data_IF_818726857143
#
_entry.id   IF_818726857143
#
_cell.length_a   1.000
_cell.length_b   1.000
_cell.length_c   1.000
_cell.angle_alpha   90.00
_cell.angle_beta   90.00
_cell.angle_gamma   90.00
#
_symmetry.space_group_name_H-M   'P 1'
#
loop_
_entity.id
_entity.type
_entity.pdbx_description
1 polymer ?
#
# COMPACT_ATOMS: atom_id res chain seq x y z
N UNK A 1 -12.35 -27.64 -15.73
CA UNK A 1 -12.06 -26.48 -17.09
C UNK A 1 -12.43 -27.64 -18.34
N UNK A 2 -12.08 -27.01 -19.78
CA UNK A 2 -12.71 -27.22 -20.21
C UNK A 2 -12.27 -28.70 -21.18
N UNK A 3 -11.01 -29.32 -20.63
CA UNK A 3 -10.57 -30.60 -21.07
C UNK A 3 -11.25 -31.58 -20.31
N UNK A 4 -11.65 -31.33 -19.47
CA UNK A 4 -12.42 -32.73 -18.51
C UNK A 4 -13.71 -32.22 -18.95
N UNK A 5 -14.16 -31.34 -19.23
CA UNK A 5 -16.04 -30.84 -19.72
C UNK A 5 -16.03 -32.12 -21.16
N UNK A 6 -14.94 -31.74 -21.59
CA UNK A 6 -15.16 -32.49 -23.21
C UNK A 6 -14.61 -33.60 -23.33
N UNK A 7 -13.85 -34.24 -22.45
CA UNK A 7 -13.64 -35.93 -21.80
C UNK A 7 -14.98 -36.39 -21.07
N UNK A 8 -15.97 -35.52 -20.02
CA UNK A 8 -17.27 -35.98 -19.57
C UNK A 8 -17.88 -36.27 -20.73
N UNK A 9 -17.89 -35.51 -21.79
CA UNK A 9 -18.76 -35.49 -23.07
C UNK A 9 -18.86 -36.78 -23.49
N UNK A 10 -17.64 -37.05 -23.48
CA UNK A 10 -17.83 -39.04 -24.45
C UNK A 10 -17.65 -40.21 -23.22
N UNK A 11 -18.29 -39.67 -22.25
CA UNK A 11 -18.63 -40.78 -21.27
C UNK A 11 -20.46 -41.88 -21.79
N UNK A 12 -20.34 -42.98 -21.89
CA UNK A 12 -21.86 -43.84 -22.24
C UNK A 12 -22.99 -42.77 -22.29
N UNK A 13 -23.01 -42.78 -20.84
CA UNK A 13 -24.30 -41.54 -20.39
C UNK A 13 -24.82 -40.55 -21.00
N UNK A 14 -23.38 -39.32 -20.74
CA UNK A 14 -23.45 -38.27 -20.92
C UNK A 14 -23.09 -37.97 -22.16
N UNK A 15 -22.98 -38.72 -23.19
CA UNK A 15 -22.85 -38.44 -24.29
C UNK A 15 -24.09 -38.24 -25.17
N UNK A 16 -25.54 -38.76 -24.77
CA UNK A 16 -26.54 -38.92 -25.10
C UNK A 16 -27.47 -37.38 -25.15
N UNK A 17 -26.18 -36.52 -24.50
CA UNK A 17 -26.60 -35.21 -23.92
C UNK A 17 -27.51 -34.58 -23.11
N UNK A 18 -27.92 -33.88 -23.20
CA UNK A 18 -29.13 -32.60 -21.76
C UNK A 18 -30.13 -34.08 -21.11
N UNK A 19 -31.06 -33.86 -22.34
CA UNK A 19 -31.83 -34.88 -22.17
C UNK A 19 -32.29 -35.88 -21.87
N UNK A 20 -31.52 -37.53 -22.36
CA UNK A 20 -31.25 -38.35 -22.24
C UNK A 20 -30.22 -38.72 -21.51
N UNK A 21 -29.11 -37.98 -21.45
CA UNK A 21 -27.64 -38.47 -20.54
C UNK A 21 -27.62 -37.69 -19.38
N UNK A 22 -28.72 -36.52 -19.19
CA UNK A 22 -28.96 -35.67 -17.88
C UNK A 22 -27.49 -35.05 -17.61
N UNK A 23 -27.07 -34.61 -18.86
CA UNK A 23 -25.74 -34.34 -18.26
C UNK A 23 -26.11 -32.27 -18.70
N UNK A 24 -26.37 -31.43 -17.54
CA UNK A 24 -26.29 -29.88 -17.40
C UNK A 24 -24.85 -29.33 -17.23
N UNK A 25 -24.84 -28.43 -18.27
CA UNK A 25 -23.36 -27.52 -18.06
C UNK A 25 -23.89 -26.36 -17.49
N UNK A 26 -22.86 -26.24 -16.21
CA UNK A 26 -23.22 -24.47 -16.35
C UNK A 26 -21.65 -23.79 -16.09
N UNK A 27 -21.84 -23.13 -17.21
CA UNK A 27 -20.42 -22.39 -17.02
C UNK A 27 -20.48 -21.34 -16.03
N UNK A 28 -19.29 -21.15 -15.47
CA UNK A 28 -19.07 -20.00 -14.54
C UNK A 28 -17.79 -19.48 -14.21
N UNK A 29 -17.41 -18.54 -14.78
CA UNK A 29 -16.51 -17.64 -14.88
C UNK A 29 -15.38 -16.85 -13.52
N UNK A 30 -14.64 -17.44 -13.07
CA UNK A 30 -13.47 -17.52 -11.90
C UNK A 30 -12.53 -16.69 -12.24
N UNK A 31 -12.11 -15.69 -11.46
CA UNK A 31 -10.87 -14.44 -11.24
C UNK A 31 -10.22 -15.38 -10.62
N UNK A 32 -8.98 -15.67 -11.43
CA UNK A 32 -7.64 -16.54 -10.57
C UNK A 32 -6.93 -15.16 -10.21
N UNK A 33 -6.42 -15.61 -8.98
CA UNK A 33 -5.26 -14.96 -9.20
C UNK A 33 -3.64 -15.95 -9.21
N UNK A 34 -3.20 -15.45 -10.33
CA UNK A 34 -1.79 -15.90 -10.87
C UNK A 34 -0.50 -16.04 -9.76
N UNK A 35 -0.90 -15.05 -8.98
CA UNK A 35 0.34 -15.04 -8.26
C UNK A 35 -0.01 -15.65 -6.64
N UNK A 36 -1.14 -16.14 -6.77
CA UNK A 36 -1.31 -16.84 -5.47
C UNK A 36 -1.86 -15.96 -4.33
N UNK A 37 -0.58 -15.89 -3.31
CA UNK A 37 -0.92 -15.24 -2.22
C UNK A 37 -0.15 -14.08 -2.03
N UNK A 38 0.75 -13.76 -3.19
CA UNK A 38 1.83 -12.86 -3.17
C UNK A 38 0.97 -11.08 -4.01
N UNK A 39 1.13 -10.30 -3.09
CA UNK A 39 0.51 -9.08 -3.31
C UNK A 39 -1.00 -9.33 -3.64
N UNK A 40 -1.72 -10.06 -2.66
CA UNK A 40 -3.22 -10.42 -2.62
C UNK A 40 -3.65 -8.95 -2.63
N UNK A 41 -2.84 -8.17 -1.32
CA UNK A 41 -3.63 -7.03 -1.06
C UNK A 41 -3.88 -5.71 -2.08
N UNK A 42 -2.67 -5.56 -2.86
CA UNK A 42 -2.49 -4.66 -3.41
C UNK A 42 -2.81 -5.14 -5.21
N UNK A 43 -2.94 -6.32 -5.93
CA UNK A 43 -4.26 -6.47 -6.75
C UNK A 43 -5.04 -6.45 -6.55
N UNK A 44 -5.68 -7.57 -5.21
CA UNK A 44 -6.41 -7.50 -4.30
C UNK A 44 -7.61 -8.59 -5.10
N UNK A 45 -9.05 -8.22 -4.98
CA UNK A 45 -10.09 -8.71 -5.57
C UNK A 45 -11.64 -8.33 -5.82
N UNK A 46 -11.88 -8.15 -7.13
CA UNK A 46 -12.80 -7.94 -7.29
C UNK A 46 -14.21 -8.89 -7.49
N UNK A 47 -14.86 -9.66 -6.27
CA UNK A 47 -15.41 -11.03 -6.19
C UNK A 47 -17.02 -10.46 -5.71
N UNK A 48 -18.36 -10.61 -6.07
CA UNK A 48 -19.86 -10.19 -5.72
C UNK A 48 -19.70 -10.77 -4.56
N UNK A 49 -20.13 -10.62 -3.14
CA UNK A 49 -20.09 -11.08 -2.01
C UNK A 49 -19.02 -10.85 -0.95
N UNK A 50 -17.37 -10.61 -1.38
CA UNK A 50 -16.13 -10.14 -0.91
C UNK A 50 -16.01 -9.06 -0.96
N UNK A 51 -15.19 -8.40 0.28
CA UNK A 51 -15.08 -7.02 0.64
C UNK A 51 -13.78 -6.72 -0.36
N UNK A 52 -14.21 -5.82 -2.13
CA UNK A 52 -13.43 -5.66 -3.03
C UNK A 52 -12.19 -4.94 -2.16
N UNK A 53 -11.29 -5.03 -2.55
CA UNK A 53 -9.85 -4.15 -2.38
C UNK A 53 -8.80 -4.30 -3.40
N UNK A 54 -7.87 -3.27 -3.33
CA UNK A 54 -6.89 -3.05 -4.38
C UNK A 54 -6.98 -2.50 -5.62
N UNK A 55 -5.69 -2.86 -6.15
CA UNK A 55 -6.18 -2.44 -7.93
C UNK A 55 -7.44 -2.81 -8.87
N UNK A 56 -7.79 -4.26 -8.04
CA UNK A 56 -9.18 -4.77 -9.28
C UNK A 56 -10.35 -4.00 -8.64
N UNK A 57 -10.67 -3.45 -7.25
CA UNK A 57 -11.41 -2.63 -6.42
C UNK A 57 -11.32 -1.58 -7.20
N UNK A 58 -10.31 -0.83 -7.41
CA UNK A 58 -9.73 0.65 -8.29
C UNK A 58 -10.39 0.76 -9.41
N UNK A 59 -10.31 -0.31 -10.43
CA UNK A 59 -10.15 -0.03 -11.61
C UNK A 59 -11.53 -1.06 -12.16
N UNK A 60 -12.33 -1.85 -11.22
CA UNK A 60 -12.97 -2.87 -11.35
C UNK A 60 -14.35 -2.52 -12.07
N UNK A 61 -14.68 -1.39 -12.28
CA UNK A 61 -15.81 -0.71 -13.73
C UNK A 61 -14.81 -0.85 -15.06
N UNK A 62 -13.82 -0.87 -15.01
CA UNK A 62 -12.84 -0.85 -16.65
C UNK A 62 -12.66 -2.76 -16.71
N UNK A 63 -12.32 -3.05 -15.49
CA UNK A 63 -12.14 -4.48 -15.98
C UNK A 63 -13.13 -6.08 -15.77
N UNK A 64 -14.21 -5.33 -15.53
CA UNK A 64 -15.13 -5.87 -15.55
C UNK A 64 -16.00 -6.42 -16.62
N UNK A 65 -15.51 -5.51 -17.26
CA UNK A 65 -16.62 -5.44 -19.28
C UNK A 65 -17.79 -4.96 -18.85
N UNK A 66 -18.85 -5.52 -20.08
CA UNK A 66 -20.39 -4.81 -19.59
C UNK A 66 -21.27 -6.24 -20.03
N UNK A 67 -22.24 -6.64 -19.31
CA UNK A 67 -22.90 -8.31 -19.97
C UNK A 67 -23.28 -7.58 -20.64
N UNK A 68 -23.81 -8.51 -21.73
CA UNK A 68 -24.75 -8.23 -22.66
C UNK A 68 -26.00 -8.90 -22.69
N UNK A 69 -27.03 -8.34 -23.64
CA UNK A 69 -28.69 -8.53 -22.52
C UNK A 69 -28.97 -9.48 -24.12
N UNK A 70 -29.75 -10.64 -24.58
CA UNK A 70 -30.42 -11.28 -25.50
C UNK A 70 -31.79 -11.90 -25.17
N UNK A 71 -32.24 -11.38 -25.94
CA UNK A 71 -33.71 -12.09 -26.09
C UNK A 71 -33.92 -13.12 -26.14
N UNK A 72 -34.60 -14.27 -25.34
CA UNK A 72 -34.82 -15.91 -25.47
C UNK A 72 -35.77 -16.48 -25.22
N UNK A 73 -35.96 -17.43 -26.50
CA UNK A 73 -37.48 -17.96 -26.72
C UNK A 73 -37.71 -19.48 -26.00
N UNK A 74 -38.56 -19.59 -24.82
CA UNK A 74 -38.46 -21.07 -24.63
C UNK A 74 -39.20 -21.84 -25.12
N UNK A 75 -38.74 -22.91 -26.11
CA UNK A 75 -39.16 -23.95 -27.19
C UNK A 75 -39.32 -25.33 -26.23
N UNK A 76 -39.92 -26.21 -27.39
CA UNK A 76 -40.10 -27.59 -26.54
C UNK A 76 -39.09 -27.66 -25.89
N UNK A 77 -39.85 -28.78 -24.74
CA UNK A 77 -38.77 -29.56 -23.63
C UNK A 77 -37.79 -28.40 -22.88
N UNK A 78 -38.25 -27.38 -22.57
CA UNK A 78 -37.40 -26.64 -21.69
C UNK A 78 -36.30 -26.15 -21.90
N UNK A 79 -35.96 -26.17 -23.96
CA UNK A 79 -34.61 -25.44 -24.18
C UNK A 79 -34.77 -23.88 -24.69
N UNK A 80 -33.75 -23.04 -24.57
CA UNK A 80 -34.57 -21.73 -25.02
C UNK A 80 -33.29 -21.39 -26.18
N UNK A 81 -34.21 -20.70 -26.96
CA UNK A 81 -33.50 -20.19 -28.65
C UNK A 81 -33.59 -18.47 -28.33
N UNK A 82 -32.26 -18.68 -29.16
CA UNK A 82 -32.19 -16.74 -29.31
C UNK A 82 -32.85 -16.33 -30.00
N UNK A 83 -33.52 -15.26 -29.81
CA UNK A 83 -34.26 -14.51 -30.88
C UNK A 83 -33.73 -13.48 -31.44
N UNK A 84 -33.55 -13.31 -32.76
CA UNK A 84 -33.02 -11.93 -33.54
C UNK A 84 -34.14 -11.30 -33.33
N UNK A 85 -33.39 -10.39 -32.40
CA UNK A 85 -34.74 -8.94 -32.46
C UNK A 85 -33.70 -7.63 -32.48
N UNK A 86 -34.28 -6.46 -32.80
CA UNK A 86 -33.25 -5.13 -32.72
C UNK A 86 -32.79 -4.45 -30.82
N UNK A 87 -33.49 -4.89 -30.31
CA UNK A 87 -32.70 -5.26 -28.88
C UNK A 87 -31.83 -5.92 -28.23
N UNK A 88 -30.94 -6.57 -29.23
CA UNK A 88 -29.80 -7.73 -28.38
C UNK A 88 -28.58 -5.96 -28.22
N UNK A 89 -28.18 -6.73 -27.03
CA UNK A 89 -26.85 -5.61 -26.25
C UNK A 89 -25.74 -6.90 -26.59
N UNK A 90 -24.77 -6.33 -27.29
CA UNK A 90 -23.83 -7.50 -27.34
C UNK A 90 -22.80 -7.15 -25.82
N UNK A 91 -22.42 -8.19 -25.63
CA UNK A 91 -21.47 -7.85 -24.46
C UNK A 91 -19.71 -7.17 -24.93
N UNK A 92 -19.10 -6.07 -23.96
CA UNK A 92 -17.93 -5.80 -24.32
C UNK A 92 -16.91 -6.31 -22.81
N UNK A 93 -16.23 -6.50 -23.33
CA UNK A 93 -14.87 -7.19 -22.36
C UNK A 93 -14.43 -6.06 -21.95
N UNK A 94 -13.85 -6.19 -20.93
CA UNK A 94 -12.91 -5.63 -20.59
C UNK A 94 -11.61 -4.94 -20.53
N UNK A 95 -11.22 -3.85 -19.64
CA UNK A 95 -9.95 -3.30 -19.81
C UNK A 95 -8.64 -4.56 -19.16
N UNK A 96 -7.58 -4.23 -19.82
CA UNK A 96 -6.27 -4.93 -19.09
C UNK A 96 -5.69 -3.81 -18.47
N UNK A 97 -5.01 -4.04 -16.97
CA UNK A 97 -4.33 -3.26 -16.06
C UNK A 97 -2.73 -3.75 -16.28
N UNK A 98 -1.74 -2.53 -16.91
CA UNK A 98 -1.03 -3.07 -17.02
C UNK A 98 -0.03 -2.07 -15.76
N UNK A 99 0.27 -3.28 -14.76
CA UNK A 99 0.71 -2.36 -13.73
C UNK A 99 2.11 -1.77 -13.86
N UNK A 100 3.17 -1.33 -12.68
CA UNK A 100 4.56 -1.28 -12.82
C UNK A 100 5.56 -2.50 -11.71
N UNK A 101 4.77 -3.58 -11.05
CA UNK A 101 5.27 -4.33 -10.27
C UNK A 101 5.98 -5.37 -11.27
N UNK A 102 7.12 -5.00 -11.39
CA UNK A 102 7.97 -6.19 -11.49
C UNK A 102 7.83 -7.89 -10.65
N UNK A 103 7.47 -9.03 -11.30
CA UNK A 103 7.02 -10.20 -10.87
C UNK A 103 8.37 -10.77 -9.70
N UNK A 104 9.74 -10.73 -10.17
CA UNK A 104 11.39 -10.93 -9.42
C UNK A 104 11.34 -10.45 -8.83
N UNK A 105 11.26 -8.69 -8.45
CA UNK A 105 11.38 -7.65 -7.68
C UNK A 105 9.99 -8.05 -6.40
N UNK A 106 9.03 -8.64 -6.87
CA UNK A 106 7.86 -8.51 -5.70
C UNK A 106 8.30 -9.60 -4.98
N UNK A 107 8.44 -10.82 -5.60
CA UNK A 107 8.61 -12.06 -4.81
C UNK A 107 9.69 -12.33 -4.04
N UNK A 108 10.68 -11.66 -4.74
CA UNK A 108 11.87 -11.19 -3.57
C UNK A 108 11.74 -10.12 -2.32
N UNK A 109 11.22 -9.24 -2.45
CA UNK A 109 10.55 -8.56 -1.79
C UNK A 109 9.46 -8.90 -0.59
N UNK A 110 8.68 -9.96 -1.19
CA UNK A 110 7.67 -10.63 -0.32
C UNK A 110 8.38 -11.89 0.79
N UNK A 111 9.21 -12.64 0.13
CA UNK A 111 10.22 -13.33 0.70
C UNK A 111 11.18 -12.72 1.90
N UNK A 112 11.95 -11.69 1.52
CA UNK A 112 12.78 -10.93 2.03
C UNK A 112 11.89 -10.32 3.67
N UNK A 113 10.57 -9.52 3.38
CA UNK A 113 10.00 -9.06 4.03
C UNK A 113 9.36 -10.16 5.59
N UNK A 114 8.99 -11.47 4.62
CA UNK A 114 8.72 -13.26 5.53
C UNK A 114 9.64 -13.17 6.58
N UNK A 115 10.81 -13.21 5.47
CA UNK A 115 11.85 -13.64 6.59
C UNK A 115 12.46 -13.00 7.70
N UNK A 116 12.52 -11.63 7.56
CA UNK A 116 12.42 -10.96 8.63
C UNK A 116 11.45 -10.42 9.54
N UNK A 117 10.22 -10.93 9.25
CA UNK A 117 9.00 -10.91 10.24
C UNK A 117 9.54 -11.85 11.41
N UNK A 118 9.76 -13.37 10.60
CA UNK A 118 9.56 -14.18 11.11
C UNK A 118 11.20 -14.50 12.47
N UNK A 119 12.15 -13.90 11.88
CA UNK A 119 13.38 -13.95 12.60
C UNK A 119 13.37 -12.43 13.67
N UNK A 120 12.79 -11.74 14.03
CA UNK A 120 12.61 -10.39 14.70
C UNK A 120 10.15 -11.19 15.27
N UNK A 121 10.11 -12.06 15.45
CA UNK A 121 8.89 -12.57 15.76
C UNK A 121 7.93 -11.29 15.55
N UNK A 122 7.75 -10.08 14.55
CA UNK A 122 7.18 -9.23 14.88
C UNK A 122 5.37 -9.28 14.07
N UNK A 123 4.52 -8.76 14.72
CA UNK A 123 3.30 -8.72 14.24
C UNK A 123 2.51 -8.53 13.23
N UNK A 124 3.33 -7.82 12.38
CA UNK A 124 3.40 -7.26 10.85
C UNK A 124 4.66 -6.32 10.23
N UNK A 125 4.45 -5.83 9.38
CA UNK A 125 5.04 -5.24 8.41
C UNK A 125 5.28 -5.12 7.10
N UNK A 126 5.44 -4.10 6.20
CA UNK A 126 5.78 -3.32 5.19
C UNK A 126 6.88 -2.97 4.49
N UNK A 127 6.76 -3.53 2.97
CA UNK A 127 8.18 -3.43 2.36
C UNK A 127 7.91 -2.76 1.06
N UNK A 128 8.29 -1.61 0.70
CA UNK A 128 8.12 -1.08 -0.51
C UNK A 128 9.71 -0.75 -1.40
N UNK A 129 9.35 -1.23 -2.95
CA UNK A 129 10.49 -0.98 -3.77
C UNK A 129 10.08 -0.11 -4.48
N UNK A 130 10.78 1.00 -4.78
CA UNK A 130 10.31 1.79 -5.82
C UNK A 130 11.58 2.48 -7.01
N UNK A 131 11.41 2.83 -7.83
CA UNK A 131 11.97 3.22 -8.67
C UNK A 131 12.72 4.75 -8.34
N UNK A 132 13.66 5.07 -7.98
CA UNK A 132 14.00 6.79 -7.75
C UNK A 132 13.68 7.69 -8.82
N UNK A 133 14.13 7.49 -10.19
CA UNK A 133 13.52 8.06 -11.17
C UNK A 133 12.36 8.72 -11.54
N UNK A 134 11.68 7.50 -11.45
CA UNK A 134 10.25 7.93 -11.88
C UNK A 134 9.27 7.40 -11.00
N UNK A 135 9.47 6.99 -9.80
CA UNK A 135 8.73 7.12 -8.39
C UNK A 135 7.51 6.25 -8.94
N UNK A 136 7.65 4.95 -9.23
CA UNK A 136 7.04 4.08 -10.04
C UNK A 136 7.50 2.57 -8.48
N UNK A 137 6.19 2.37 -8.66
CA UNK A 137 6.26 0.92 -7.24
C UNK A 137 6.72 -0.04 -8.16
N UNK A 138 7.41 -0.89 -7.70
CA UNK A 138 8.01 -2.16 -8.86
C UNK A 138 7.67 -3.35 -7.76
N UNK A 139 7.91 -3.16 -6.59
CA UNK A 139 7.98 -4.31 -5.35
C UNK A 139 6.54 -3.25 -4.33
N UNK A 140 5.57 -4.49 -3.38
CA UNK A 140 4.73 -3.77 -2.42
C UNK A 140 4.31 -4.96 -1.95
N UNK A 141 5.02 -5.38 -0.55
CA UNK A 141 4.43 -6.18 0.29
C UNK A 141 4.12 -6.12 1.80
N UNK A 142 3.07 -6.39 2.18
CA UNK A 142 2.27 -6.05 3.27
C UNK A 142 2.01 -7.63 4.18
N UNK A 143 2.39 -7.84 4.99
CA UNK A 143 2.47 -8.97 5.88
C UNK A 143 2.20 -9.00 7.36
N UNK A 144 1.32 -9.95 8.19
CA UNK A 144 0.71 -9.43 9.02
C UNK A 144 0.49 -11.12 9.69
N UNK A 145 0.55 -11.32 11.18
CA UNK A 145 0.60 -12.60 11.39
C UNK A 145 -0.94 -13.05 11.78
N UNK A 146 -1.13 -14.11 11.82
CA UNK A 146 -3.18 -14.94 12.05
C UNK A 146 -2.57 -15.58 13.52
N UNK A 147 -3.62 -15.49 14.08
CA UNK A 147 -3.82 -16.28 15.53
C UNK A 147 -3.04 -17.89 15.37
N UNK A 148 -2.71 -18.54 14.54
CA UNK A 148 -2.28 -19.77 13.88
C UNK A 148 -0.70 -19.59 13.73
N UNK A 149 0.01 -18.52 14.08
CA UNK A 149 1.36 -18.00 13.63
C UNK A 149 1.94 -18.08 12.43
N UNK A 150 0.79 -17.75 10.97
CA UNK A 150 1.09 -17.95 9.80
C UNK A 150 1.33 -16.40 9.26
N UNK A 151 1.93 -16.12 8.86
CA UNK A 151 2.24 -14.35 7.59
C UNK A 151 1.29 -14.63 6.68
N UNK A 152 0.33 -13.64 6.80
CA UNK A 152 -0.14 -13.76 5.03
C UNK A 152 -0.54 -11.98 4.64
N UNK A 153 -0.89 -11.90 3.62
CA UNK A 153 -1.53 -10.79 3.31
C UNK A 153 -2.92 -9.86 3.96
N UNK A 154 -2.68 -9.26 5.00
CA UNK A 154 -3.92 -9.18 5.84
C UNK A 154 -4.60 -7.79 5.63
N UNK A 155 -3.46 -6.72 5.58
CA UNK A 155 -4.11 -5.62 5.48
C UNK A 155 -3.51 -4.67 4.32
N UNK A 156 -3.45 -3.89 3.83
CA UNK A 156 -2.51 -2.81 2.68
C UNK A 156 -1.84 -2.22 4.00
N UNK A 157 -0.77 -2.36 4.92
CA UNK A 157 -0.38 -1.62 5.95
C UNK A 157 0.81 -0.31 5.11
N UNK A 158 1.20 -0.39 3.74
CA UNK A 158 1.34 0.24 3.46
C UNK A 158 1.08 1.68 3.07
N UNK A 159 -0.28 1.48 2.60
CA UNK A 159 -1.24 2.26 2.46
C UNK A 159 -2.11 3.22 2.86
N UNK A 160 -2.84 2.05 4.26
CA UNK A 160 -4.08 2.26 5.32
C UNK A 160 -3.50 2.74 6.30
N UNK A 161 -2.72 2.42 6.83
CA UNK A 161 -1.46 2.66 8.17
C UNK A 161 -1.14 3.35 8.62
N UNK A 162 -1.02 4.25 9.55
CA UNK A 162 -0.59 5.91 10.48
C UNK A 162 0.07 4.90 11.64
N UNK A 163 1.39 5.62 11.66
CA UNK A 163 2.51 5.32 12.46
C UNK A 163 3.45 6.75 12.05
N UNK A 164 3.92 6.72 13.66
CA UNK A 164 5.39 7.48 13.73
C UNK A 164 6.25 7.05 13.14
N UNK A 165 6.72 8.42 11.83
CA UNK A 165 7.68 7.55 10.93
C UNK A 165 9.21 7.43 11.65
N UNK A 166 9.68 7.65 13.07
CA UNK A 166 10.33 7.78 13.98
C UNK A 166 12.00 8.46 12.82
N UNK A 167 12.94 8.22 13.74
CA UNK A 167 13.91 8.72 12.83
C UNK A 167 14.00 9.01 11.38
N UNK A 168 13.83 8.24 10.59
CA UNK A 168 13.20 8.90 9.14
C UNK A 168 12.54 10.20 8.69
N UNK A 169 12.19 10.91 10.02
CA UNK A 169 11.55 12.43 9.58
C UNK A 169 12.53 13.19 9.71
N UNK A 170 14.13 12.97 10.25
CA UNK A 170 14.76 14.02 10.99
C UNK A 170 15.44 14.34 9.18
N UNK A 171 15.11 13.58 7.86
CA UNK A 171 15.59 14.40 6.63
C UNK A 171 14.81 15.01 6.56
N UNK A 172 13.15 14.75 6.61
CA UNK A 172 11.83 16.47 6.36
C UNK A 172 12.89 17.15 7.39
N UNK A 173 12.94 17.07 8.50
CA UNK A 173 13.76 18.42 9.33
C UNK A 173 14.78 18.99 9.06
N UNK A 174 15.73 18.04 7.95
CA UNK A 174 16.68 18.88 7.51
C UNK A 174 16.63 19.61 6.29
N UNK A 175 15.81 19.13 5.64
CA UNK A 175 15.32 19.57 4.00
C UNK A 175 14.78 20.98 4.47
N UNK A 176 14.01 21.13 5.68
CA UNK A 176 13.54 22.45 5.94
C UNK A 176 13.90 23.44 6.30
N UNK A 177 15.43 22.98 7.28
CA UNK A 177 16.26 24.01 7.60
C UNK A 177 17.63 24.45 6.91
N UNK A 178 17.22 23.01 5.66
CA UNK A 178 18.77 23.76 4.72
C UNK A 178 17.76 24.90 3.32
N UNK A 179 16.53 24.52 3.26
CA UNK A 179 16.11 25.26 2.52
C UNK A 179 15.34 26.90 3.12
N UNK A 180 15.42 26.87 4.30
CA UNK A 180 15.03 28.14 5.03
C UNK A 180 16.52 28.62 5.19
N UNK A 181 17.59 28.12 4.67
CA UNK A 181 18.82 29.46 4.97
C UNK A 181 19.35 29.20 6.17
N UNK A 182 18.52 28.32 7.33
CA UNK A 182 19.06 28.61 8.48
C UNK A 182 20.33 27.90 8.80
N UNK A 183 20.44 26.96 8.12
CA UNK A 183 21.78 26.11 8.73
C UNK A 183 22.55 25.84 7.32
N UNK A 184 23.89 24.94 7.36
CA UNK A 184 24.40 24.33 5.96
C UNK A 184 25.19 22.79 6.55
N UNK A 185 25.38 22.36 5.80
CA UNK A 185 25.66 20.88 6.11
C UNK A 185 26.84 20.85 7.12
N UNK A 186 28.19 21.60 6.55
CA UNK A 186 28.80 22.03 7.99
C UNK A 186 29.06 22.55 8.87
N UNK A 187 27.81 23.57 9.52
CA UNK A 187 27.67 23.74 10.44
C UNK A 187 27.74 23.10 11.68
N UNK A 188 28.14 23.52 12.89
CA UNK A 188 28.45 22.80 13.89
C UNK A 188 27.04 22.50 14.45
N UNK A 189 26.60 21.62 15.19
CA UNK A 189 25.43 21.53 16.38
C UNK A 189 26.31 20.84 18.15
N UNK A 190 25.94 21.22 19.21
CA UNK A 190 26.66 20.98 20.37
C UNK A 190 25.47 19.62 21.03
N UNK A 191 25.56 18.55 20.51
CA UNK A 191 24.55 17.42 21.06
C UNK A 191 25.26 17.00 22.44
N UNK A 192 26.22 18.15 23.37
CA UNK A 192 26.75 17.62 24.68
C UNK A 192 26.94 16.36 24.68
N UNK A 193 26.70 16.26 26.12
CA UNK A 193 26.56 14.29 26.63
C UNK A 193 25.01 13.64 25.78
N UNK A 194 24.95 14.10 24.86
CA UNK A 194 23.37 13.14 24.59
C UNK A 194 22.16 13.10 24.83
N UNK A 195 22.23 14.48 26.11
CA UNK A 195 21.05 14.93 26.42
C UNK A 195 20.60 16.42 26.96
N UNK A 196 20.24 16.87 26.23
CA UNK A 196 19.09 17.92 25.56
C UNK A 196 17.59 18.43 26.51
N UNK A 197 17.84 19.28 27.15
CA UNK A 197 16.89 19.56 28.24
C UNK A 197 16.55 20.85 27.49
N UNK A 198 14.92 20.62 27.00
CA UNK A 198 13.90 21.74 26.02
C UNK A 198 13.30 23.00 26.98
N UNK A 199 12.66 22.11 28.19
CA UNK A 199 12.23 22.83 28.76
C UNK A 199 12.13 22.17 30.41
N UNK A 200 11.71 22.33 31.61
CA UNK A 200 11.31 22.10 33.07
C UNK A 200 10.96 20.96 32.87
N UNK A 201 10.22 20.09 31.96
CA UNK A 201 10.05 18.76 32.21
C UNK A 201 10.34 17.72 30.60
N UNK A 202 10.92 18.05 30.13
CA UNK A 202 11.11 17.73 28.64
C UNK A 202 13.02 17.51 28.26
N UNK A 203 12.86 15.69 28.26
CA UNK A 203 14.07 15.75 28.26
C UNK A 203 14.61 15.40 26.49
N UNK A 204 15.38 15.37 25.64
CA UNK A 204 15.49 14.58 24.50
C UNK A 204 16.76 13.96 24.23
N UNK A 205 16.89 12.67 24.37
CA UNK A 205 17.92 11.79 24.39
C UNK A 205 18.26 10.87 23.38
N UNK A 206 20.01 10.91 22.91
CA UNK A 206 20.53 9.83 21.84
C UNK A 206 20.71 8.91 22.30
N UNK A 207 20.05 8.09 21.74
CA UNK A 207 20.65 6.57 21.99
C UNK A 207 21.99 6.38 22.22
N UNK A 208 23.13 6.66 21.98
CA UNK A 208 24.74 6.94 22.32
C UNK A 208 24.59 7.18 23.58
N UNK A 209 24.48 6.95 24.96
CA UNK A 209 24.86 7.77 25.90
C UNK A 209 25.66 8.60 26.50
N UNK A 210 26.61 8.61 25.96
CA UNK A 210 27.94 9.43 25.83
C UNK A 210 27.99 10.73 25.39
N UNK A 211 26.82 10.42 24.14
CA UNK A 211 26.74 12.12 23.27
C UNK A 211 27.83 11.91 22.32
N UNK A 212 27.88 12.98 21.34
CA UNK A 212 28.54 13.34 20.19
C UNK A 212 29.40 14.47 20.49
N UNK A 213 29.38 15.27 21.30
CA UNK A 213 29.96 16.87 21.82
C UNK A 213 29.41 17.51 20.41
N UNK A 214 30.39 18.20 20.35
CA UNK A 214 30.11 19.11 19.14
C UNK A 214 30.52 18.68 17.93
N UNK A 215 29.16 18.48 16.84
CA UNK A 215 29.96 17.89 15.14
C UNK A 215 29.17 18.52 14.43
N UNK A 216 29.15 18.29 13.11
CA UNK A 216 28.84 19.08 11.85
C UNK A 216 27.01 18.40 12.35
N UNK A 217 26.40 19.60 11.22
CA UNK A 217 25.15 19.20 11.09
C UNK A 217 24.84 17.72 10.29
N UNK A 218 25.92 17.47 8.96
CA UNK A 218 25.63 16.67 7.98
C UNK A 218 26.12 14.95 9.13
N UNK A 219 26.82 15.04 10.45
CA UNK A 219 27.63 14.54 11.24
C UNK A 219 26.53 13.73 11.89
N UNK A 220 25.88 15.01 12.62
CA UNK A 220 24.25 14.69 13.46
C UNK A 220 23.24 14.17 12.91
N UNK A 221 23.22 14.17 11.36
CA UNK A 221 22.13 13.63 10.68
C UNK A 221 22.78 11.84 10.25
N UNK A 222 23.59 11.85 9.99
CA UNK A 222 24.61 10.34 9.94
C UNK A 222 24.70 9.19 10.71
N UNK A 223 24.84 9.98 12.21
CA UNK A 223 24.73 9.36 13.30
C UNK A 223 23.40 9.23 14.23
N UNK A 224 22.04 9.85 13.27
CA UNK A 224 21.45 9.54 13.72
C UNK A 224 20.72 10.58 15.42
N UNK A 225 21.35 11.82 15.19
CA UNK A 225 21.32 12.21 16.46
C UNK A 225 19.95 12.62 16.89
N UNK A 226 19.56 12.40 18.00
CA UNK A 226 18.06 13.38 18.28
C UNK A 226 18.29 14.33 19.02
N UNK A 227 19.35 14.61 19.71
CA UNK A 227 19.75 15.84 20.71
C UNK A 227 19.91 16.90 19.56
N UNK A 228 21.08 16.59 18.19
CA UNK A 228 21.46 17.66 17.15
C UNK A 228 20.31 18.16 16.03
N UNK A 229 19.32 17.06 16.08
CA UNK A 229 18.47 17.83 15.14
C UNK A 229 17.17 18.36 15.55
N UNK A 230 16.52 18.32 17.13
CA UNK A 230 16.12 19.16 17.86
C UNK A 230 16.51 20.06 18.02
N UNK A 231 17.94 20.78 18.56
CA UNK A 231 18.52 21.66 18.75
C UNK A 231 18.22 22.08 17.37
N UNK A 232 18.42 22.06 16.59
CA UNK A 232 18.28 22.61 14.85
C UNK A 232 16.90 23.31 15.12
N UNK A 233 15.86 22.36 15.19
CA UNK A 233 14.60 22.99 14.97
C UNK A 233 14.24 23.96 16.05
N UNK A 234 14.16 23.58 17.25
CA UNK A 234 13.93 24.31 18.71
C UNK A 234 14.85 25.58 18.99
N UNK A 235 16.29 25.50 18.06
CA UNK A 235 17.05 27.25 18.26
C UNK A 235 16.44 27.98 17.41
N UNK A 236 16.28 27.37 16.20
CA UNK A 236 15.78 28.41 15.33
C UNK A 236 14.39 28.50 14.63
N UNK A 237 13.49 27.86 15.25
CA UNK A 237 11.76 27.81 14.65
C UNK A 237 11.22 28.14 16.23
N UNK A 238 11.62 28.03 17.41
CA UNK A 238 10.85 27.90 18.34
C UNK A 238 9.93 29.24 18.62
N UNK A 239 10.67 30.55 18.20
CA UNK A 239 9.58 31.86 18.34
C UNK A 239 8.67 31.83 17.46
N UNK A 240 8.68 31.00 16.05
CA UNK A 240 8.09 30.97 15.14
C UNK A 240 7.80 29.38 14.54
N UNK A 241 7.00 28.31 15.13
CA UNK A 241 6.84 27.34 15.01
C UNK A 241 6.18 27.33 13.68
N UNK A 242 4.97 28.18 13.19
CA UNK A 242 4.54 27.54 11.97
C UNK A 242 5.08 28.03 11.13
N UNK A 243 6.67 28.49 10.79
CA UNK A 243 7.57 28.56 10.08
C UNK A 243 7.78 27.11 9.53
N UNK A 244 8.59 26.20 10.26
CA UNK A 244 8.43 24.83 10.32
C UNK A 244 7.80 24.02 9.66
N UNK A 245 6.33 23.96 10.53
CA UNK A 245 5.33 23.30 10.15
C UNK A 245 5.26 23.20 8.52
N UNK A 246 4.30 25.05 8.07
CA UNK A 246 4.25 25.07 7.09
C UNK A 246 5.57 24.68 5.63
N UNK A 247 6.66 24.97 6.00
CA UNK A 247 7.77 24.12 5.36
C UNK A 247 7.64 22.60 5.08
N UNK A 248 7.30 21.77 5.87
CA UNK A 248 6.44 20.30 6.06
C UNK A 248 5.07 20.47 5.02
N UNK A 249 4.41 21.63 5.08
CA UNK A 249 3.38 21.48 4.29
C UNK A 249 3.71 21.72 2.79
N UNK A 250 4.69 22.57 2.49
CA UNK A 250 5.06 23.02 0.75
C UNK A 250 5.17 22.03 0.96
N UNK A 251 6.06 20.33 1.79
CA UNK A 251 6.94 20.03 1.18
C UNK A 251 5.33 18.36 0.59
N UNK A 252 4.06 18.98 1.01
CA UNK A 252 2.76 17.98 1.16
C UNK A 252 2.87 16.64 1.86
N UNK A 253 3.37 17.01 3.06
CA UNK A 253 3.16 15.85 3.75
C UNK A 253 2.71 15.78 5.10
N UNK A 254 1.24 16.79 4.77
CA UNK A 254 -0.09 16.75 5.51
C UNK A 254 -1.22 16.05 4.41
N UNK A 255 -0.65 16.19 2.95
CA UNK A 255 -1.81 15.75 2.15
C UNK A 255 -1.51 14.06 2.04
N UNK A 256 -2.67 13.45 1.32
CA UNK A 256 -2.88 12.46 0.96
C UNK A 256 -2.38 12.32 -0.25
N UNK A 257 -1.18 10.93 -0.58
CA UNK A 257 -0.68 10.82 -2.07
C UNK A 257 -1.66 10.71 -3.10
N UNK A 258 -3.06 10.02 -2.52
CA UNK A 258 -4.56 9.71 -3.69
C UNK A 258 -3.23 9.11 -4.44
N UNK A 259 -3.46 7.59 -4.16
CA UNK A 259 -2.64 6.09 -4.87
C UNK A 259 -4.41 5.64 -5.28
N UNK A 260 -4.21 4.97 -6.07
CA UNK A 260 -5.56 4.66 -6.61
C UNK A 260 -6.01 3.37 -5.80
N UNK A 261 -5.49 2.84 -4.78
CA UNK A 261 -5.59 1.81 -3.82
C UNK A 261 -6.32 2.59 -2.62
N UNK A 262 -7.49 1.98 -2.43
CA UNK A 262 -7.98 2.83 -1.40
C UNK A 262 -7.71 2.85 -0.18
N UNK A 263 -8.42 3.11 0.65
CA UNK A 263 -7.93 3.04 2.57
C UNK A 263 -7.39 4.09 3.15
N UNK A 264 -6.42 5.10 1.99
CA UNK A 264 -5.49 5.71 2.74
C UNK A 264 -6.21 6.85 3.81
N UNK A 265 -5.33 6.75 4.53
CA UNK A 265 -6.03 8.01 5.81
C UNK A 265 -5.17 9.31 5.70
N UNK A 266 -5.50 10.38 5.90
CA UNK A 266 -5.37 11.14 5.94
C UNK A 266 -3.87 11.68 7.15
N UNK A 267 -3.02 12.41 6.61
CA UNK A 267 -1.37 12.83 7.71
C UNK A 267 -1.72 13.31 8.72
N UNK A 268 -1.03 13.19 10.05
CA UNK A 268 -1.62 14.19 10.60
C UNK A 268 -0.15 15.12 11.15
N UNK A 269 -0.35 15.93 11.11
CA UNK A 269 0.84 16.83 11.50
C UNK A 269 -0.05 18.19 11.57
N UNK A 270 0.59 18.46 13.40
CA UNK A 270 -0.17 19.19 14.00
C UNK A 270 0.07 20.70 13.50
N UNK A 271 -0.52 21.64 13.67
CA UNK A 271 -0.18 23.28 13.31
C UNK A 271 -0.51 23.81 14.41
N UNK A 272 0.48 25.18 14.76
CA UNK A 272 0.55 25.16 15.38
C UNK A 272 -0.69 26.74 16.05
N UNK A 273 -1.63 26.39 15.13
CA UNK A 273 -3.22 26.95 15.41
C UNK A 273 -4.16 26.71 15.10
N UNK A 274 -3.76 25.29 15.45
CA UNK A 274 -4.31 24.01 15.93
C UNK A 274 -5.17 23.99 17.29
N UNK A 275 -5.98 23.85 17.77
CA UNK A 275 -6.36 23.31 18.94
C UNK A 275 -5.86 22.47 19.52
N UNK A 276 -5.33 22.79 20.71
CA UNK A 276 -4.49 21.76 21.12
C UNK A 276 -2.82 21.34 21.14
N UNK A 277 -2.36 22.46 20.28
CA UNK A 277 -1.23 22.64 20.00
C UNK A 277 -0.17 23.01 21.38
N UNK A 278 0.77 21.95 22.06
CA UNK A 278 1.24 22.29 22.81
C UNK A 278 2.92 22.70 22.46
N UNK A 279 2.95 23.98 22.98
CA UNK A 279 3.93 24.36 22.74
C UNK A 279 5.22 23.98 22.96
#
# INVERSE_FOLDING_TARGET
DINQLNTIKTFPIFNLGIYKGGLIIKENHLRKSHLGKIAERTIGSFKKGIKEVGLEQAYGQYLGGKNGIRRMQKIAKGEWKPLKTEFEIEPKEGYDLHTTIDLKIQDFTHNELLNQLEEFEADHGTAIIMETRTGNIVGISNLGINSEGNYYERLNYAIGEKYEPGSTFKLMTLIAALEDGIINHTDSVDTKNGILKIEKNYEVKDSNKKGYGKITVAKAFEVSSNTGMVKIIYDNYKSKPERFVNRLYNMRLNEKINTPIGGEPLPIIPHPNDKGWNK
#
